data_IF_756812048597
#
_entry.id   IF_756812048597
#
_cell.length_a   1.000
_cell.length_b   1.000
_cell.length_c   1.000
_cell.angle_alpha   90.00
_cell.angle_beta   90.00
_cell.angle_gamma   90.00
#
_symmetry.space_group_name_H-M   'P 1'
#
loop_
_entity.id
_entity.type
_entity.pdbx_description
1 polymer ?
#
# COMPACT_ATOMS: atom_id res chain seq x y z
N UNK A 1 17.68 -9.71 -0.50
CA UNK A 1 16.85 -9.53 -0.10
C UNK A 1 16.31 -8.47 0.58
N UNK A 2 17.18 -8.12 1.78
CA UNK A 2 16.93 -7.56 2.95
C UNK A 2 17.35 -5.90 2.55
N UNK A 3 17.56 -5.25 1.20
CA UNK A 3 17.66 -4.06 1.08
C UNK A 3 16.09 -3.75 0.28
N UNK A 4 15.36 -4.80 -0.56
CA UNK A 4 13.97 -4.49 -0.65
C UNK A 4 12.67 -4.50 0.25
N UNK A 5 13.24 -5.64 1.60
CA UNK A 5 12.76 -5.71 3.25
C UNK A 5 12.39 -4.37 3.33
N UNK A 6 13.42 -3.37 3.90
CA UNK A 6 13.75 -2.08 4.49
C UNK A 6 13.15 -1.37 3.35
N UNK A 7 12.91 -0.97 2.51
CA UNK A 7 12.00 0.09 1.52
C UNK A 7 11.05 -0.41 1.37
N UNK A 8 10.63 -1.62 1.43
CA UNK A 8 8.58 -1.69 1.40
C UNK A 8 8.66 -1.69 2.59
N UNK A 9 8.74 -1.82 3.81
CA UNK A 9 8.14 -1.30 5.16
C UNK A 9 8.53 0.05 5.24
N UNK A 10 9.51 0.56 4.91
CA UNK A 10 9.74 2.23 5.50
C UNK A 10 8.59 2.79 4.38
N UNK A 11 7.91 2.40 3.09
CA UNK A 11 6.79 3.17 2.28
C UNK A 11 5.53 2.48 2.27
N UNK A 12 5.43 1.43 3.37
CA UNK A 12 4.31 1.24 3.53
C UNK A 12 4.03 1.67 5.28
N UNK A 13 4.86 1.99 6.00
CA UNK A 13 4.70 2.87 7.30
C UNK A 13 4.66 4.08 6.65
N UNK A 14 4.89 4.88 5.37
CA UNK A 14 4.74 5.96 5.04
C UNK A 14 2.94 6.14 4.16
N UNK A 15 2.97 5.43 3.78
CA UNK A 15 1.31 4.88 3.38
C UNK A 15 0.33 5.45 4.29
N UNK A 16 0.52 4.46 5.30
CA UNK A 16 -0.07 4.49 6.25
C UNK A 16 -0.32 5.51 6.98
N UNK A 17 0.39 6.95 7.43
CA UNK A 17 0.89 7.65 7.54
C UNK A 17 -0.11 8.88 6.93
N UNK A 18 0.30 8.74 5.68
CA UNK A 18 -0.56 9.56 4.84
C UNK A 18 -2.33 8.93 4.74
N UNK A 19 -2.49 7.82 5.07
CA UNK A 19 -4.11 7.68 4.74
C UNK A 19 -4.77 7.77 6.16
N UNK A 20 -3.83 7.79 7.53
CA UNK A 20 -4.36 8.15 8.56
C UNK A 20 -5.24 9.58 8.73
N UNK A 21 -4.21 10.49 8.02
CA UNK A 21 -4.26 12.04 8.01
C UNK A 21 -5.53 12.27 6.94
N UNK A 22 -5.69 11.66 6.02
CA UNK A 22 -6.74 11.41 4.75
C UNK A 22 -7.98 11.05 5.70
N UNK A 23 -7.61 10.25 5.73
CA UNK A 23 -9.00 9.71 6.58
C UNK A 23 -9.51 10.38 8.07
N UNK A 24 -8.43 10.91 9.28
CA UNK A 24 -9.13 11.82 9.74
C UNK A 24 -9.96 13.34 9.22
N UNK A 25 -9.73 14.14 8.26
CA UNK A 25 -9.56 14.94 7.65
C UNK A 25 -11.18 14.41 7.25
N UNK A 26 -11.58 13.34 6.46
CA UNK A 26 -12.86 13.35 5.94
C UNK A 26 -13.67 12.98 6.93
N UNK A 27 -13.20 12.09 8.31
CA UNK A 27 -13.90 11.95 9.41
C UNK A 27 -14.61 13.08 10.12
N UNK A 28 -13.61 14.05 9.94
CA UNK A 28 -14.28 15.32 10.61
C UNK A 28 -15.15 16.50 10.41
N UNK A 29 -14.43 16.23 8.51
CA UNK A 29 -15.11 17.46 8.18
C UNK A 29 -16.61 17.41 6.94
N UNK A 30 -16.73 15.74 5.99
CA UNK A 30 -17.17 15.66 5.39
C UNK A 30 -17.99 14.32 5.68
N UNK A 31 -19.15 14.41 6.69
CA UNK A 31 -19.79 13.11 7.23
C UNK A 31 -21.20 12.66 6.05
N UNK A 32 -20.97 11.39 5.14
CA UNK A 32 -21.84 10.93 4.57
C UNK A 32 -23.01 10.29 4.60
N UNK A 33 -24.18 11.82 5.22
CA UNK A 33 -25.38 11.38 6.34
C UNK A 33 -26.21 10.12 4.98
N UNK A 34 -26.39 10.03 4.14
CA UNK A 34 -27.05 9.28 3.53
C UNK A 34 -26.60 7.17 3.42
N UNK A 35 -25.39 7.82 3.04
CA UNK A 35 -24.67 6.55 3.09
C UNK A 35 -24.74 5.73 4.50
N UNK A 36 -24.12 6.45 5.27
CA UNK A 36 -24.24 6.18 6.75
C UNK A 36 -25.66 5.35 7.11
N UNK A 37 -26.52 6.17 7.08
CA UNK A 37 -27.75 5.96 7.01
C UNK A 37 -28.18 4.52 6.66
N UNK A 38 -27.64 4.02 5.51
CA UNK A 38 -28.17 2.85 5.19
C UNK A 38 -27.00 1.68 5.37
N UNK A 39 -26.16 1.87 5.76
CA UNK A 39 -25.39 1.15 6.48
C UNK A 39 -25.49 0.70 8.00
N UNK A 40 -24.79 -0.69 8.32
CA UNK A 40 -25.54 -1.63 9.55
C UNK A 40 -24.60 -0.90 10.95
N UNK A 41 -25.33 -0.63 11.80
CA UNK A 41 -25.19 -0.24 13.26
C UNK A 41 -24.61 1.13 13.40
N UNK A 42 -24.52 2.11 11.91
CA UNK A 42 -24.24 3.46 12.21
C UNK A 42 -25.87 4.13 12.74
N UNK A 43 -26.73 4.10 12.59
CA UNK A 43 -28.06 4.59 13.25
C UNK A 43 -27.87 3.83 14.68
N UNK A 44 -27.17 2.87 14.77
CA UNK A 44 -27.53 2.32 16.43
C UNK A 44 -26.91 3.24 17.35
N UNK A 45 -25.18 3.39 16.83
CA UNK A 45 -24.33 3.63 17.48
C UNK A 45 -24.53 4.96 17.27
N UNK A 46 -25.34 5.82 16.97
CA UNK A 46 -25.12 7.11 16.29
C UNK A 46 -24.15 7.92 15.60
N UNK A 47 -23.02 7.11 14.61
CA UNK A 47 -22.09 7.83 14.29
C UNK A 47 -22.12 7.56 12.77
N UNK A 48 -21.34 8.05 12.27
CA UNK A 48 -21.07 7.62 10.74
C UNK A 48 -20.42 7.03 9.99
N UNK A 49 -20.00 6.60 8.74
CA UNK A 49 -19.48 4.96 8.78
C UNK A 49 -17.80 5.42 8.78
N UNK A 50 -17.64 6.89 8.89
CA UNK A 50 -16.00 6.69 8.80
C UNK A 50 -15.30 7.32 10.30
N UNK A 51 -16.88 7.41 10.97
CA UNK A 51 -16.12 7.43 12.71
C UNK A 51 -16.39 5.96 13.45
N UNK A 52 -16.74 5.31 12.46
CA UNK A 52 -16.65 3.21 13.10
C UNK A 52 -18.44 3.48 13.38
N UNK A 53 -18.89 3.73 13.07
CA UNK A 53 -20.77 3.13 12.99
C UNK A 53 -20.82 2.08 12.31
N UNK A 54 -19.96 1.20 11.32
CA UNK A 54 -20.19 0.21 10.42
C UNK A 54 -19.86 -1.13 11.18
N UNK A 55 -20.67 -2.36 11.15
CA UNK A 55 -20.66 -3.90 11.98
C UNK A 55 -19.00 -3.72 11.45
N UNK A 56 -18.44 -3.51 10.18
CA UNK A 56 -17.14 -3.93 10.10
C UNK A 56 -16.33 -2.91 8.89
N UNK A 57 -15.45 -2.78 9.42
CA UNK A 57 -14.42 -1.83 8.97
C UNK A 57 -12.67 -2.92 8.61
N UNK A 58 -12.95 -2.90 7.71
CA UNK A 58 -11.41 -3.52 6.89
C UNK A 58 -10.91 -2.86 5.59
N UNK A 59 -9.96 -1.99 5.56
CA UNK A 59 -9.36 -1.30 4.09
C UNK A 59 -8.40 -2.01 3.88
N UNK A 60 -7.73 -1.89 2.41
CA UNK A 60 -6.34 -2.27 1.90
C UNK A 60 -5.90 -1.10 0.88
N UNK A 61 -4.83 -0.68 0.87
CA UNK A 61 -3.81 -0.12 0.03
C UNK A 61 -3.67 -0.89 -1.52
N UNK A 62 -3.56 -0.36 -2.82
CA UNK A 62 -3.28 -0.90 -3.48
C UNK A 62 -1.70 -1.30 -3.81
N UNK A 63 -1.65 -2.58 -4.40
CA UNK A 63 0.20 -2.44 -4.26
C UNK A 63 0.45 -3.04 -6.45
N UNK A 64 0.65 -1.82 -6.93
CA UNK A 64 0.81 -1.92 -8.25
C UNK A 64 2.07 -2.79 -8.56
N UNK A 65 2.38 -3.32 -9.75
CA UNK A 65 3.56 -3.92 -10.29
C UNK A 65 4.07 -5.21 -9.92
N UNK A 66 3.84 -5.81 -9.31
CA UNK A 66 3.59 -7.19 -8.64
C UNK A 66 4.28 -8.38 -9.36
N UNK A 67 3.89 -8.58 -10.89
CA UNK A 67 4.60 -9.34 -11.85
C UNK A 67 5.88 -8.29 -12.34
N UNK A 68 6.00 -6.82 -12.45
CA UNK A 68 7.43 -6.65 -12.61
C UNK A 68 8.68 -6.77 -11.54
N UNK A 69 7.92 -6.31 -10.06
CA UNK A 69 8.63 -6.74 -9.30
C UNK A 69 9.31 -8.69 -9.42
N UNK A 70 8.54 -9.27 -9.03
CA UNK A 70 8.32 -10.61 -9.51
C UNK A 70 9.87 -10.87 -10.63
N UNK A 71 8.95 -10.47 -11.71
CA UNK A 71 10.38 -10.80 -13.36
C UNK A 71 11.58 -10.20 -13.02
N UNK A 72 11.48 -8.59 -12.29
CA UNK A 72 12.78 -8.10 -12.16
C UNK A 72 14.17 -8.54 -10.86
N UNK A 73 13.20 -8.85 -9.64
CA UNK A 73 14.12 -9.73 -9.05
C UNK A 73 14.61 -11.06 -9.05
N UNK A 74 13.87 -11.71 -10.12
CA UNK A 74 14.38 -13.17 -10.47
C UNK A 74 15.49 -13.03 -11.84
N UNK A 75 15.08 -12.25 -12.26
CA UNK A 75 16.03 -11.98 -13.69
C UNK A 75 17.70 -11.44 -12.68
N UNK A 76 17.75 -10.21 -12.16
CA UNK A 76 18.84 -10.11 -10.91
C UNK A 76 19.24 -11.43 -10.31
N UNK A 77 18.17 -11.85 -9.65
CA UNK A 77 18.74 -13.09 -8.52
C UNK A 77 19.91 -14.37 -10.18
N UNK A 78 19.17 -14.56 -10.96
CA UNK A 78 19.76 -15.46 -11.76
C UNK A 78 20.76 -15.13 -12.63
N UNK A 79 20.68 -13.95 -13.21
CA UNK A 79 21.68 -13.38 -14.23
C UNK A 79 22.82 -12.89 -14.00
N UNK A 80 22.62 -11.61 -12.45
CA UNK A 80 23.70 -11.60 -11.55
C UNK A 80 24.41 -12.33 -10.49
N UNK A 81 23.63 -12.55 -9.91
CA UNK A 81 24.40 -13.48 -8.88
C UNK A 81 24.41 -14.72 -8.81
N UNK A 82 23.15 -15.71 -9.59
CA UNK A 82 23.59 -17.23 -9.54
C UNK A 82 24.27 -18.03 -10.87
N UNK A 83 24.31 -17.03 -11.89
CA UNK A 83 25.19 -17.40 -13.22
C UNK A 83 26.27 -16.32 -13.22
N UNK A 84 26.37 -15.19 -12.72
CA UNK A 84 27.55 -13.77 -13.26
C UNK A 84 27.73 -13.43 -14.29
N UNK A 85 26.42 -13.92 -15.26
CA UNK A 85 26.72 -13.06 -16.51
C UNK A 85 26.29 -11.98 -16.88
N UNK A 86 26.03 -10.94 -15.90
CA UNK A 86 25.76 -9.61 -16.08
C UNK A 86 26.30 -9.34 -14.67
N UNK A 87 27.42 -8.22 -14.93
CA UNK A 87 28.02 -7.70 -13.90
C UNK A 87 26.57 -6.09 -12.93
N UNK A 88 26.48 -6.41 -11.47
CA UNK A 88 26.20 -5.43 -11.32
C UNK A 88 26.01 -3.73 -11.31
N UNK A 89 26.99 -3.57 -11.88
CA UNK A 89 27.38 -1.49 -12.35
C UNK A 89 26.45 -2.15 -13.86
N UNK A 90 26.38 -3.36 -14.64
CA UNK A 90 26.09 -3.00 -16.10
C UNK A 90 24.99 -3.00 -15.76
N UNK A 91 24.19 -4.02 -14.90
CA UNK A 91 22.31 -4.09 -14.69
C UNK A 91 22.32 -2.51 -14.64
N UNK A 92 22.78 -1.53 -13.43
CA UNK A 92 22.61 -1.02 -12.96
C UNK A 92 21.80 0.12 -14.08
N UNK A 93 23.66 0.62 -14.85
CA UNK A 93 23.47 1.37 -16.05
C UNK A 93 22.84 1.22 -17.13
N UNK A 94 21.82 -0.43 -17.11
CA UNK A 94 20.60 -1.06 -18.29
C UNK A 94 19.16 -0.53 -17.57
N UNK A 95 19.17 -0.50 -16.66
CA UNK A 95 17.72 -0.48 -15.32
C UNK A 95 17.46 1.31 -15.52
N UNK A 96 18.72 2.08 -15.25
CA UNK A 96 18.27 3.08 -15.77
C UNK A 96 18.05 4.41 -16.69
N UNK A 97 17.88 4.01 -17.64
CA UNK A 97 17.66 4.00 -18.98
C UNK A 97 15.74 3.72 -19.34
#
# INVERSE_FOLDING_TARGET
>A
MAAWDTQIRYYTRKSIEIEYVVDTMLEENVHDILCSALVDDCIERAKSIKQGGAKYDWVSGLQVGIANLGNSLAAVKKLVFEQGVIGQTAACRRAGR
#
